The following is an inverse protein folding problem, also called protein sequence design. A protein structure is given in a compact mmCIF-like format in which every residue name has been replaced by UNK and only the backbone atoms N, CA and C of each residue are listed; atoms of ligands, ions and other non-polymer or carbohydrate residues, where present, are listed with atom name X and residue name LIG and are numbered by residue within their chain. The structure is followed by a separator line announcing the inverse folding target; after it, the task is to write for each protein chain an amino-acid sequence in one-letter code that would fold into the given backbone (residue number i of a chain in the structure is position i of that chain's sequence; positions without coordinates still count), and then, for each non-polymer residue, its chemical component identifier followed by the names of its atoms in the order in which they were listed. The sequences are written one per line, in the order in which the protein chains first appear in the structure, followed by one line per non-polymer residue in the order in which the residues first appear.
data_IF_267039119671
#
_entry.id   IF_267039119671
#
_cell.length_a   1.000
_cell.length_b   1.000
_cell.length_c   1.000
_cell.angle_alpha   90.00
_cell.angle_beta   90.00
_cell.angle_gamma   90.00
#
_symmetry.space_group_name_H-M   'P 1'
#
loop_
_entity.id
_entity.type
_entity.pdbx_description
1 polymer ?
#
# COMPACT_ATOMS: atom_id res chain seq x y z
N UNK A 1 -13.55 17.86 -1.50
CA UNK A 1 -12.65 16.53 -1.64
C UNK A 1 -11.68 16.55 -2.31
N UNK A 2 -10.55 15.33 -1.94
CA UNK A 2 -9.57 15.63 -2.73
C UNK A 2 -9.74 14.53 -4.23
N UNK A 3 -9.65 15.40 -5.37
CA UNK A 3 -10.35 14.11 -6.45
C UNK A 3 -8.81 12.91 -6.52
N UNK A 4 -9.45 12.02 -7.08
CA UNK A 4 -8.65 10.44 -7.78
C UNK A 4 -7.57 10.36 -5.89
N UNK A 5 -8.16 11.04 -5.08
CA UNK A 5 -7.57 9.90 -3.87
C UNK A 5 -8.88 9.39 -3.09
N UNK A 6 -8.21 7.90 -2.89
CA UNK A 6 -8.85 6.45 -2.40
C UNK A 6 -8.99 6.31 -1.15
N UNK A 7 -9.50 6.11 0.13
CA UNK A 7 -9.22 6.06 1.78
C UNK A 7 -9.97 4.51 1.41
N UNK A 8 -9.85 3.49 1.96
CA UNK A 8 -10.28 2.24 2.16
C UNK A 8 -10.10 2.10 3.68
N UNK A 9 -11.23 1.28 4.18
CA UNK A 9 -10.72 0.41 5.52
C UNK A 9 -10.50 -1.01 4.82
N UNK A 10 -9.49 -1.61 5.87
CA UNK A 10 -9.46 -3.11 5.61
C UNK A 10 -10.47 -3.87 6.95
N UNK A 11 -11.03 -4.66 6.37
CA UNK A 11 -12.14 -5.42 7.02
C UNK A 11 -12.41 -7.07 6.49
N UNK A 12 -12.02 -7.42 7.84
CA UNK A 12 -12.22 -8.54 8.05
C UNK A 12 -13.40 -9.25 8.08
N UNK A 13 -13.46 -10.47 7.91
CA UNK A 13 -14.81 -11.99 7.55
C UNK A 13 -16.08 -11.29 8.61
N UNK A 14 -15.40 -11.32 10.23
CA UNK A 14 -16.29 -10.90 11.00
C UNK A 14 -16.66 -9.35 11.24
N UNK A 15 -16.66 -8.60 10.32
CA UNK A 15 -16.64 -7.27 10.19
C UNK A 15 -16.03 -5.92 11.28
N UNK A 16 -15.00 -6.54 11.42
CA UNK A 16 -14.15 -6.10 12.46
C UNK A 16 -13.27 -5.16 11.13
N UNK A 17 -13.13 -3.68 11.81
CA UNK A 17 -11.86 -2.77 10.64
C UNK A 17 -10.58 -3.13 11.03
N UNK A 18 -9.82 -3.29 10.23
CA UNK A 18 -8.58 -3.91 11.18
C UNK A 18 -6.84 -3.15 10.66
N UNK A 19 -7.88 -2.24 9.58
CA UNK A 19 -6.46 -1.44 9.23
C UNK A 19 -7.40 -0.07 8.18
N UNK A 20 -6.48 0.37 7.66
CA UNK A 20 -6.90 1.29 6.07
C UNK A 20 -5.99 1.27 5.01
N UNK A 21 -6.45 1.85 4.23
CA UNK A 21 -5.28 1.89 2.85
C UNK A 21 -5.59 3.21 2.58
N UNK A 22 -4.40 4.27 2.22
CA UNK A 22 -5.29 5.42 1.53
C UNK A 22 -3.84 5.43 0.53
N UNK A 23 -4.85 5.62 -1.64
CA UNK A 23 -3.74 5.44 -2.19
C UNK A 23 -4.74 6.88 -3.35
N UNK A 24 -3.81 7.27 -4.06
CA UNK A 24 -4.33 8.07 -5.46
C UNK A 24 -3.75 7.99 -6.54
N UNK A 25 -4.85 8.07 -7.69
CA UNK A 25 -4.63 7.71 -9.13
C UNK A 25 -3.05 8.93 -9.49
N UNK A 26 -2.43 8.20 -10.19
CA UNK A 26 -1.29 9.10 -10.65
C UNK A 26 -0.73 8.69 -12.23
N UNK A 27 -0.12 9.84 -12.95
CA UNK A 27 -0.13 9.05 -14.34
C UNK A 27 -1.34 9.27 -15.31
N UNK A 28 -1.84 10.05 -14.90
CA UNK A 28 -3.66 9.69 -15.46
C UNK A 28 -4.14 8.69 -15.50
N UNK A 29 -4.05 8.15 -14.39
CA UNK A 29 -4.73 7.18 -14.26
C UNK A 29 -4.10 5.53 -14.77
N UNK A 30 -2.72 5.85 -14.97
CA UNK A 30 -2.07 4.90 -15.57
C UNK A 30 -0.91 3.82 -13.93
N UNK A 31 -1.17 4.56 -12.96
CA UNK A 31 -0.31 4.33 -11.53
C UNK A 31 -1.45 4.49 -10.63
N UNK A 32 -0.85 3.57 -9.43
CA UNK A 32 -1.82 4.11 -8.03
C UNK A 32 -0.18 4.24 -6.90
N UNK A 33 -0.38 4.84 -6.60
CA UNK A 33 0.31 5.65 -5.56
C UNK A 33 -0.30 5.05 -4.16
N UNK A 34 0.32 4.30 -3.24
CA UNK A 34 -0.09 4.11 -1.83
C UNK A 34 0.91 5.18 -1.00
N UNK A 35 -0.07 5.88 -0.28
CA UNK A 35 0.18 7.30 0.39
C UNK A 35 0.47 6.95 2.01
N UNK A 36 -0.78 6.21 1.94
CA UNK A 36 -0.54 5.08 3.83
C UNK A 36 -1.13 3.65 3.88
N UNK A 37 -0.66 2.85 4.71
CA UNK A 37 -1.28 1.73 4.70
C UNK A 37 -0.52 1.07 5.76
N UNK A 38 -2.12 1.01 6.78
CA UNK A 38 -1.80 0.43 8.57
C UNK A 38 -2.29 -0.69 8.52
N UNK A 39 -1.90 -1.65 9.01
CA UNK A 39 -2.90 -2.89 9.93
C UNK A 39 -2.38 -2.28 11.26
N UNK A 40 -3.67 -2.49 12.32
CA UNK A 40 -3.57 -2.37 13.29
C UNK A 40 -2.99 -3.52 14.36
N UNK A 41 -2.11 -2.90 15.50
CA UNK A 41 -1.43 -3.86 16.00
C UNK A 41 -2.02 -5.41 16.59
N UNK A 42 -2.59 -5.04 16.38
CA UNK A 42 -3.63 -6.57 17.15
C UNK A 42 -3.93 -7.84 16.01
N UNK A 43 -3.48 -7.17 14.68
CA UNK A 43 -4.02 -7.86 13.73
C UNK A 43 -2.51 -8.20 12.63
N UNK A 44 -1.50 -7.50 13.46
CA UNK A 44 -0.61 -7.82 12.30
C UNK A 44 0.38 -9.50 12.32
N UNK A 45 0.54 -9.53 11.20
CA UNK A 45 1.77 -10.69 11.34
C UNK A 45 0.61 -11.95 10.92
N UNK A 46 -0.65 -11.98 11.01
CA UNK A 46 -1.66 -12.96 10.56
C UNK A 46 -1.63 -12.94 8.70
N UNK A 47 -0.99 -12.03 8.27
CA UNK A 47 -1.09 -12.23 6.74
C UNK A 47 -2.34 -10.95 6.36
N UNK A 48 -2.78 -10.69 6.94
CA UNK A 48 -3.95 -9.30 6.58
C UNK A 48 -3.48 -8.51 5.39
N UNK A 49 -1.80 -7.90 5.83
CA UNK A 49 -1.26 -6.55 5.22
C UNK A 49 -0.77 -7.44 3.42
N UNK A 50 -0.54 -8.57 3.37
CA UNK A 50 -0.65 -9.50 1.88
C UNK A 50 -1.68 -8.87 1.15
N UNK A 51 -2.91 -9.62 1.93
CA UNK A 51 -4.22 -9.76 1.24
C UNK A 51 -4.86 -8.49 1.09
N UNK A 52 -4.46 -7.43 1.91
CA UNK A 52 -5.06 -6.09 1.40
C UNK A 52 -4.31 -5.96 0.18
N UNK A 53 -2.79 -5.95 0.08
CA UNK A 53 -2.42 -5.14 -1.57
C UNK A 53 -2.87 -6.24 -2.41
N UNK A 54 -2.98 -7.52 -2.47
CA UNK A 54 -3.38 -8.35 -3.33
C UNK A 54 -4.99 -7.56 -3.65
N UNK A 55 -5.63 -7.54 -2.85
CA UNK A 55 -7.03 -7.18 -3.58
C UNK A 55 -7.28 -5.93 -3.87
N UNK A 56 -6.21 -4.68 -3.54
CA UNK A 56 -5.92 -3.55 -3.97
C UNK A 56 -5.49 -3.86 -5.71
N UNK A 57 -4.61 -4.86 -5.83
CA UNK A 57 -4.17 -5.20 -6.84
C UNK A 57 -5.14 -5.52 -7.96
N UNK A 58 -5.42 -6.57 -7.67
CA UNK A 58 -6.46 -7.20 -8.52
C UNK A 58 -8.11 -5.59 -8.93
N UNK A 59 -8.29 -5.33 -7.50
CA UNK A 59 -9.16 -3.82 -8.39
C UNK A 59 -8.68 -3.16 -8.87
N UNK A 60 -7.11 -2.76 -8.98
CA UNK A 60 -6.31 -1.60 -9.66
C UNK A 60 -6.23 -2.14 -11.65
N UNK A 61 -5.84 -3.29 -11.46
CA UNK A 61 -5.81 -4.04 -12.44
C UNK A 61 -7.38 -3.78 -13.69
N UNK A 62 -8.44 -4.21 -13.11
CA UNK A 62 -9.75 -3.96 -13.34
C UNK A 62 -9.83 -2.34 -13.93
N UNK A 63 -9.12 -1.36 -13.44
CA UNK A 63 -9.56 -0.20 -13.85
C UNK A 63 -8.29 0.63 -14.76
N UNK A 64 -7.37 -0.48 -15.58
CA UNK A 64 -6.38 -0.04 -16.59
C UNK A 64 -4.75 0.32 -16.05
N UNK A 65 -5.18 0.58 -14.51
CA UNK A 65 -3.79 0.60 -13.70
C UNK A 65 -3.24 0.06 -14.10
N UNK A 66 -1.50 -0.01 -14.29
CA UNK A 66 -0.70 -0.90 -14.61
C UNK A 66 0.36 -0.74 -13.67
N UNK A 67 0.41 0.37 -12.64
CA UNK A 67 1.93 0.15 -11.63
C UNK A 67 1.18 0.75 -10.57
N UNK A 68 1.78 -0.14 -9.30
CA UNK A 68 1.60 0.43 -7.94
C UNK A 68 3.06 0.95 -7.34
N UNK A 69 2.95 2.28 -6.97
CA UNK A 69 4.26 2.77 -6.52
C UNK A 69 4.02 3.24 -4.88
N UNK A 70 5.19 3.03 -4.54
CA UNK A 70 5.01 3.38 -2.71
C UNK A 70 6.66 4.00 -2.30
N UNK A 71 6.20 4.92 -1.20
CA UNK A 71 7.56 4.89 -0.37
C UNK A 71 7.46 4.13 0.79
N UNK A 72 8.82 3.18 1.27
CA UNK A 72 8.77 2.47 2.66
C UNK A 72 10.25 3.05 3.49
N UNK A 73 9.80 3.53 4.77
CA UNK A 73 11.53 4.02 5.50
C UNK A 73 12.24 2.59 5.41
N UNK A 74 13.40 3.22 5.32
CA UNK A 74 14.80 2.29 5.42
C UNK A 74 15.00 1.42 6.28
N UNK A 75 14.11 1.69 7.90
CA UNK A 75 14.56 0.97 8.79
C UNK A 75 12.83 0.25 8.97
N UNK A 76 11.82 0.66 8.24
CA UNK A 76 10.31 -0.62 8.16
C UNK A 76 10.47 -1.91 7.87
N UNK A 77 11.81 -2.67 8.35
CA UNK A 77 12.12 -4.25 7.48
C UNK A 77 10.91 -4.99 7.41
N UNK A 78 9.88 -4.69 7.83
CA UNK A 78 8.79 -5.60 8.05
C UNK A 78 8.12 -5.16 7.09
N UNK A 79 7.86 -3.64 6.33
CA UNK A 79 6.72 -3.72 5.34
C UNK A 79 7.91 -3.84 4.30
N UNK A 80 9.25 -3.28 4.05
CA UNK A 80 10.03 -3.72 3.16
C UNK A 80 9.80 -5.35 2.75
N UNK A 81 9.71 -6.45 3.65
CA UNK A 81 9.79 -7.27 3.50
C UNK A 81 8.51 -7.78 3.19
N UNK A 82 7.49 -6.89 3.04
CA UNK A 82 5.64 -7.24 2.49
C UNK A 82 6.02 -6.86 1.03
N UNK A 83 6.19 -5.78 0.61
CA UNK A 83 6.37 -5.71 -0.44
C UNK A 83 7.36 -6.38 -1.12
N UNK A 84 8.62 -7.02 -1.01
CA UNK A 84 9.50 -7.91 -1.59
C UNK A 84 8.67 -8.59 -1.87
N UNK A 85 7.62 -9.17 -1.00
CA UNK A 85 7.45 -10.62 -1.18
C UNK A 85 6.04 -10.85 -2.01
N UNK A 86 5.69 -9.57 -2.21
CA UNK A 86 4.77 -8.78 -3.54
C UNK A 86 5.00 -8.87 -4.95
N UNK A 87 6.47 -8.94 -4.84
CA UNK A 87 6.92 -8.27 -5.84
C UNK A 87 7.41 -7.04 -6.41
N UNK A 88 7.51 -5.94 -5.82
CA UNK A 88 7.80 -4.97 -5.25
C UNK A 88 9.31 -4.73 -5.31
N UNK A 89 9.66 -4.09 -6.72
CA UNK A 89 11.27 -3.69 -6.95
C UNK A 89 11.44 -1.90 -6.27
N UNK A 90 12.71 -1.61 -5.74
CA UNK A 90 13.61 -0.84 -5.14
C UNK A 90 13.84 0.17 -6.74
N UNK A 91 13.56 1.04 -7.24
CA UNK A 91 13.55 2.45 -7.70
C UNK A 91 14.66 3.48 -7.51
N UNK A 92 14.65 3.54 -6.09
CA UNK A 92 15.40 4.82 -5.79
C UNK A 92 15.35 4.30 -4.33
N UNK A 93 16.21 5.26 -3.81
CA UNK A 93 16.46 5.87 -2.26
C UNK A 93 16.38 7.37 -2.02
N UNK A 94 15.67 7.82 -0.30
CA UNK A 94 16.22 8.83 0.17
C UNK A 94 17.31 9.17 0.92
N UNK A 95 17.88 9.94 0.69
CA UNK A 95 18.94 10.63 1.56
C UNK A 95 19.00 11.27 2.33
N UNK A 96 19.10 11.90 3.39
CA UNK A 96 19.28 13.30 4.26
C UNK A 96 20.76 13.16 4.73
N UNK A 97 21.38 14.65 4.98
CA UNK A 97 22.43 14.55 5.77
C UNK A 97 22.14 16.20 6.81
N UNK A 98 22.89 15.72 7.96
CA UNK A 98 22.28 16.81 8.94
C UNK A 98 24.00 17.28 8.71
N UNK A 99 23.45 18.92 9.09
CA UNK A 99 24.87 19.72 9.11
C UNK A 99 25.68 19.37 10.44
#
# INVERSE_FOLDING_TARGET
ATPDHFFLCIIESTQDTIGYLWYMLADNGTAAFILDFVVFDQWRGLGHGTAAVRLLEQQLARSGVEQIKLRVAFHNERALGLYKKLGFTITGYNMVRNL
#
